data_IF_980440272383
#
_entry.id   IF_980440272383
#
_cell.length_a   1.000
_cell.length_b   1.000
_cell.length_c   1.000
_cell.angle_alpha   90.00
_cell.angle_beta   90.00
_cell.angle_gamma   90.00
#
_symmetry.space_group_name_H-M   'P 1'
#
loop_
_entity.id
_entity.type
_entity.pdbx_description
1 polymer ?
#
# COMPACT_ATOMS: atom_id res chain seq x y z
N UNK A 1 -18.68 7.54 -11.80
CA UNK A 1 -18.19 6.12 -11.65
C UNK A 1 -16.50 6.10 -11.23
N UNK A 2 -16.29 5.07 -10.10
CA UNK A 2 -14.93 5.20 -9.64
C UNK A 2 -14.28 3.88 -10.45
N UNK A 3 -12.94 4.41 -10.40
CA UNK A 3 -12.42 2.58 -11.07
C UNK A 3 -11.92 2.62 -9.73
N UNK A 4 -11.39 1.31 -9.39
CA UNK A 4 -11.35 0.57 -8.23
C UNK A 4 -10.00 -0.11 -8.40
N UNK A 5 -9.07 0.87 -8.85
CA UNK A 5 -7.77 0.42 -9.32
C UNK A 5 -7.21 2.03 -9.69
N UNK A 6 -7.33 3.24 -8.59
CA UNK A 6 -6.61 4.02 -9.11
C UNK A 6 -5.76 4.91 -7.57
N UNK A 7 -4.59 4.91 -7.89
CA UNK A 7 -3.43 5.95 -6.97
C UNK A 7 -4.58 7.55 -7.07
N UNK A 8 -5.07 7.90 -6.10
CA UNK A 8 -5.40 9.50 -6.02
C UNK A 8 -4.62 9.99 -5.63
N UNK A 9 -4.54 11.38 -5.85
CA UNK A 9 -3.51 13.05 -4.70
C UNK A 9 -2.33 12.46 -4.77
N UNK A 10 -1.89 11.67 -5.77
CA UNK A 10 -0.56 11.37 -5.91
C UNK A 10 0.24 12.51 -6.87
N UNK A 11 -0.74 13.46 -7.16
CA UNK A 11 0.06 14.36 -8.59
C UNK A 11 -0.61 15.47 -7.93
N UNK A 12 -0.27 17.04 -8.14
CA UNK A 12 -1.02 18.42 -7.88
C UNK A 12 -0.83 18.51 -9.71
N UNK A 13 -1.81 19.84 -9.66
CA UNK A 13 -1.90 20.62 -11.07
C UNK A 13 -1.03 21.74 -10.91
N UNK A 14 -0.10 22.14 -11.09
CA UNK A 14 0.35 23.42 -11.19
C UNK A 14 -0.78 24.82 -12.21
N UNK A 15 -0.08 25.27 -11.91
CA UNK A 15 -0.94 27.30 -12.82
C UNK A 15 -0.65 26.81 -14.12
N UNK A 16 0.79 26.29 -14.74
CA UNK A 16 0.45 26.13 -16.24
C UNK A 16 -0.40 24.99 -16.93
N UNK A 17 -0.76 24.43 -15.83
CA UNK A 17 -1.62 23.49 -16.15
C UNK A 17 -0.89 21.69 -16.24
N UNK A 18 0.46 22.03 -15.94
CA UNK A 18 1.29 20.23 -15.70
C UNK A 18 0.84 19.73 -14.60
N UNK A 19 1.12 18.52 -14.99
CA UNK A 19 0.63 17.74 -13.73
C UNK A 19 2.28 16.79 -12.72
N UNK A 20 2.45 17.46 -11.92
CA UNK A 20 3.81 17.20 -11.07
C UNK A 20 3.18 16.19 -9.86
N UNK A 21 4.57 15.19 -9.84
CA UNK A 21 4.34 14.31 -8.95
C UNK A 21 4.36 15.05 -7.38
N UNK A 22 3.56 14.78 -6.66
CA UNK A 22 3.85 15.75 -5.11
C UNK A 22 4.13 14.52 -3.84
N UNK A 23 3.82 12.99 -4.40
CA UNK A 23 4.19 12.25 -3.22
C UNK A 23 5.18 11.17 -3.54
N UNK A 24 6.16 11.37 -2.97
CA UNK A 24 7.41 10.57 -2.58
C UNK A 24 7.56 9.13 -1.95
N UNK A 25 8.22 8.76 -1.36
CA UNK A 25 8.57 7.49 -0.70
C UNK A 25 8.41 6.08 -1.25
N UNK A 26 7.76 5.58 -0.35
CA UNK A 26 7.20 4.34 0.15
C UNK A 26 6.41 4.31 -1.65
N UNK A 27 4.77 5.09 -1.04
CA UNK A 27 3.94 5.14 -2.55
C UNK A 27 4.80 5.13 -3.85
N UNK A 28 5.90 6.54 -4.09
CA UNK A 28 6.10 6.43 -5.10
C UNK A 28 7.05 5.64 -5.90
N UNK A 29 7.14 5.06 -5.30
CA UNK A 29 8.31 3.51 -5.31
C UNK A 29 7.70 2.34 -5.46
N UNK A 30 5.84 1.79 -4.60
CA UNK A 30 5.21 1.21 -5.16
C UNK A 30 4.96 1.88 -7.00
N UNK A 31 4.41 2.51 -7.24
CA UNK A 31 4.24 3.16 -8.64
C UNK A 31 5.02 2.63 -9.11
N UNK A 32 6.21 3.63 -9.11
CA UNK A 32 7.74 3.40 -10.30
C UNK A 32 7.68 1.99 -10.71
N UNK A 33 7.56 0.93 -9.26
CA UNK A 33 7.67 -0.76 -9.57
C UNK A 33 6.68 -1.04 -10.32
N UNK A 34 5.43 -1.05 -10.25
CA UNK A 34 4.15 -1.38 -11.13
C UNK A 34 4.01 -0.91 -12.49
N UNK A 35 4.92 0.64 -12.82
CA UNK A 35 4.69 1.61 -14.17
C UNK A 35 5.99 0.26 -15.14
N UNK A 36 7.33 0.15 -14.40
CA UNK A 36 8.45 -0.52 -14.75
C UNK A 36 7.40 -1.91 -15.29
N UNK A 37 6.56 -2.78 -14.99
CA UNK A 37 6.18 -3.89 -14.86
C UNK A 37 4.58 -3.84 -16.17
N UNK A 38 4.22 -2.69 -16.57
CA UNK A 38 3.29 -2.35 -17.30
C UNK A 38 2.00 -2.38 -16.28
N UNK A 39 1.50 -2.34 -15.32
CA UNK A 39 1.18 -2.61 -13.99
C UNK A 39 0.36 -1.28 -13.27
N UNK A 40 0.98 -0.12 -14.06
CA UNK A 40 0.66 1.31 -14.07
C UNK A 40 0.81 2.61 -14.58
N UNK A 41 -0.25 3.08 -14.96
CA UNK A 41 -0.29 4.07 -16.17
C UNK A 41 -0.65 5.36 -15.72
N UNK A 42 -0.35 6.60 -16.53
CA UNK A 42 -0.89 8.02 -16.41
C UNK A 42 0.20 8.69 -15.86
N UNK A 43 0.20 10.21 -15.31
CA UNK A 43 -1.06 10.37 -14.90
C UNK A 43 -2.21 10.84 -15.93
N UNK A 44 -3.47 10.56 -15.27
CA UNK A 44 -4.60 10.71 -15.97
C UNK A 44 -5.18 11.99 -15.61
N UNK A 45 -5.48 12.26 -16.33
CA UNK A 45 -6.67 13.95 -15.69
C UNK A 45 -7.28 13.67 -15.02
N UNK A 46 -8.15 14.17 -13.67
CA UNK A 46 -9.34 13.92 -13.12
C UNK A 46 -9.31 14.78 -12.43
N UNK A 47 -10.73 15.46 -12.85
CA UNK A 47 -11.24 17.04 -11.75
C UNK A 47 -9.42 17.64 -11.74
N UNK A 48 -9.65 18.66 -10.54
CA UNK A 48 -8.62 19.38 -10.67
C UNK A 48 -7.19 18.88 -10.49
N UNK A 49 -6.55 16.87 -10.59
CA UNK A 49 -5.58 16.63 -9.96
C UNK A 49 -5.47 15.56 -11.30
N UNK A 50 -4.78 14.58 -11.15
CA UNK A 50 -5.04 13.48 -11.90
C UNK A 50 -5.13 12.03 -11.26
N UNK A 51 -6.08 11.17 -11.26
CA UNK A 51 -5.78 9.57 -11.19
C UNK A 51 -4.43 8.94 -11.62
N UNK A 52 -3.80 8.29 -10.71
CA UNK A 52 -2.73 7.65 -11.31
C UNK A 52 -3.00 5.45 -11.27
N UNK A 53 -3.98 4.97 -12.53
CA UNK A 53 -4.66 4.16 -12.85
C UNK A 53 -3.31 2.77 -12.44
N UNK A 54 -3.58 1.80 -12.33
CA UNK A 54 -3.15 0.42 -11.61
C UNK A 54 -3.83 -0.89 -11.64
N UNK A 55 -3.37 -1.57 -12.53
CA UNK A 55 -3.71 -3.07 -12.57
C UNK A 55 -3.99 -3.96 -11.38
N UNK A 56 -5.28 -4.10 -10.41
CA UNK A 56 -5.11 -4.59 -9.42
C UNK A 56 -4.51 -5.89 -8.87
N UNK A 57 -4.41 -6.65 -9.64
CA UNK A 57 -3.83 -7.83 -9.49
C UNK A 57 -2.09 -7.74 -9.51
N UNK A 58 -1.72 -6.61 -10.42
CA UNK A 58 -0.07 -6.49 -10.52
C UNK A 58 0.20 -5.92 -8.82
N UNK A 59 -0.89 -4.82 -8.86
CA UNK A 59 -0.70 -4.12 -7.05
C UNK A 59 -0.57 -5.59 -6.21
N UNK A 60 -1.58 -6.59 -6.08
CA UNK A 60 -1.53 -7.49 -5.01
C UNK A 60 0.09 -8.22 -4.81
N UNK A 61 0.41 -8.85 -6.31
CA UNK A 61 1.49 -8.98 -6.70
C UNK A 61 2.54 -8.85 -6.53
N UNK A 62 2.71 -7.52 -6.42
CA UNK A 62 4.25 -6.48 -6.04
C UNK A 62 3.57 -6.69 -4.61
N UNK A 63 2.49 -6.26 -3.54
CA UNK A 63 2.82 -6.21 -2.15
C UNK A 63 3.33 -7.83 -1.37
N UNK A 64 2.20 -8.75 -2.02
CA UNK A 64 3.04 -10.47 -1.43
C UNK A 64 4.61 -10.30 -1.77
N UNK A 65 4.76 -10.27 -2.76
CA UNK A 65 6.55 -9.78 -2.62
C UNK A 65 7.44 -8.97 -2.20
N UNK A 66 7.12 -8.06 -2.17
CA UNK A 66 7.20 -6.75 -0.85
C UNK A 66 7.30 -7.29 0.61
N UNK A 67 6.76 -7.66 1.09
CA UNK A 67 6.10 -7.98 2.29
C UNK A 67 7.34 -9.82 2.72
N UNK A 68 6.83 -10.54 1.45
CA UNK A 68 8.32 -11.72 1.22
C UNK A 68 9.81 -11.72 1.44
N UNK A 69 10.16 -10.08 1.31
CA UNK A 69 11.02 -10.04 1.45
C UNK A 69 11.71 -8.82 2.16
N UNK A 70 10.91 -8.34 3.46
CA UNK A 70 11.12 -7.90 4.47
C UNK A 70 11.42 -9.02 5.37
N UNK A 71 11.92 -9.25 5.85
CA UNK A 71 12.53 -10.11 7.08
C UNK A 71 11.87 -10.31 8.39
N UNK A 72 11.65 -8.58 8.80
CA UNK A 72 11.10 -7.94 9.93
C UNK A 72 9.70 -8.25 10.11
N UNK A 73 9.00 -8.34 8.68
CA UNK A 73 7.40 -8.30 8.18
C UNK A 73 7.46 -10.12 8.87
N UNK A 74 6.30 -10.31 9.31
CA UNK A 74 5.65 -11.14 9.45
C UNK A 74 4.02 -11.15 9.43
N UNK A 75 3.76 -11.79 8.13
CA UNK A 75 2.42 -12.03 7.70
C UNK A 75 1.70 -13.26 7.96
N UNK A 76 0.29 -12.80 9.19
CA UNK A 76 -0.43 -13.49 9.04
C UNK A 76 -1.66 -13.64 8.67
N UNK A 77 -2.05 -14.59 7.62
CA UNK A 77 -3.14 -15.16 7.23
C UNK A 77 -4.35 -15.56 7.61
N UNK A 78 -5.68 -15.35 7.50
CA UNK A 78 -6.77 -15.23 8.12
C UNK A 78 -6.19 -15.52 9.87
N UNK A 79 -5.82 -14.60 10.24
CA UNK A 79 -5.95 -14.17 12.07
C UNK A 79 -6.43 -12.82 12.87
N UNK A 80 -6.68 -13.39 13.93
CA UNK A 80 -7.72 -12.25 14.58
C UNK A 80 -6.71 -11.76 15.69
N UNK A 81 -6.66 -10.25 15.62
CA UNK A 81 -6.50 -10.01 16.40
C UNK A 81 -6.98 -10.23 18.23
N UNK A 82 -6.34 -10.66 19.28
CA UNK A 82 -6.90 -11.02 20.38
C UNK A 82 -6.55 -10.31 21.94
N UNK A 83 -5.54 -9.64 22.01
CA UNK A 83 -5.02 -8.52 23.06
C UNK A 83 -3.97 -8.11 22.69
N UNK A 84 -3.45 -7.16 23.67
CA UNK A 84 -2.14 -6.40 24.14
C UNK A 84 -1.95 -6.18 25.23
N UNK A 85 -0.44 -6.37 25.36
CA UNK A 85 -0.07 -6.08 26.55
C UNK A 85 0.56 -5.33 26.19
N UNK A 86 0.48 -4.29 26.69
CA UNK A 86 0.79 -2.61 26.90
C UNK A 86 1.60 -2.55 27.97
N UNK A 87 2.89 -1.33 28.11
CA UNK A 87 3.37 -0.58 29.40
C UNK A 87 4.32 0.10 28.58
N UNK A 88 3.34 1.74 29.20
CA UNK A 88 4.12 2.92 29.33
C UNK A 88 3.59 3.56 28.01
N UNK A 89 2.67 2.70 27.73
CA UNK A 89 1.93 3.56 25.95
C UNK A 89 3.03 2.78 25.04
N UNK A 90 3.69 2.03 25.08
CA UNK A 90 4.25 0.56 24.16
C UNK A 90 3.30 -0.47 24.30
N UNK A 91 3.53 -1.10 22.86
CA UNK A 91 3.13 -2.22 22.87
C UNK A 91 4.49 -3.25 23.16
N UNK A 92 4.26 -3.91 23.87
CA UNK A 92 5.30 -5.04 24.22
C UNK A 92 4.98 -6.54 23.79
N UNK A 93 4.11 -6.89 23.43
CA UNK A 93 3.25 -8.49 22.73
C UNK A 93 2.14 -8.11 22.58
N UNK A 94 1.40 -8.84 21.46
CA UNK A 94 0.64 -9.15 20.62
C UNK A 94 0.21 -10.32 20.62
N UNK A 95 -1.15 -11.00 21.11
CA UNK A 95 -1.71 -11.93 20.82
C UNK A 95 -2.45 -12.28 19.85
N UNK A 96 -2.32 -13.04 18.61
CA UNK A 96 -3.43 -13.48 17.48
C UNK A 96 -3.49 -14.85 17.15
N UNK A 97 -5.06 -15.14 17.32
CA UNK A 97 -5.54 -16.27 16.81
C UNK A 97 -5.51 -16.48 15.35
N UNK A 98 -4.83 -17.47 14.84
CA UNK A 98 -4.61 -18.40 14.10
C UNK A 98 -5.64 -19.12 13.53
N UNK A 99 -5.38 -20.13 12.32
CA UNK A 99 -6.08 -21.55 12.24
C UNK A 99 -5.14 -22.02 12.75
N UNK A 100 -3.88 -22.00 13.44
CA UNK A 100 -3.24 -23.09 14.26
C UNK A 100 -3.20 -22.96 15.21
N UNK A 101 -4.18 -22.26 15.86
CA UNK A 101 -3.80 -21.48 17.78
C UNK A 101 -3.58 -20.67 17.95
N UNK A 102 -3.59 -20.28 19.04
CA UNK A 102 -2.93 -18.85 19.48
C UNK A 102 -1.79 -18.59 19.17
N UNK A 103 -1.14 -17.35 18.76
CA UNK A 103 0.24 -16.74 18.76
C UNK A 103 0.58 -15.90 19.56
N UNK A 104 1.18 -15.97 20.14
CA UNK A 104 2.02 -14.46 20.67
C UNK A 104 3.47 -14.11 20.47
N UNK A 105 3.64 -12.63 19.93
CA UNK A 105 4.97 -11.94 19.55
C UNK A 105 5.06 -10.70 19.77
#
# INVERSE_FOLDING_TARGET
>A
GGCVGTFCGFYYRERSGDLVRLVGGFPAEVADRLAARGHCYGPVPFKTTAALPYVPWGLKTLYDRMARAEGALTVYLHARFVRALAHDGAIDAVTVATRGGPVAM
#
